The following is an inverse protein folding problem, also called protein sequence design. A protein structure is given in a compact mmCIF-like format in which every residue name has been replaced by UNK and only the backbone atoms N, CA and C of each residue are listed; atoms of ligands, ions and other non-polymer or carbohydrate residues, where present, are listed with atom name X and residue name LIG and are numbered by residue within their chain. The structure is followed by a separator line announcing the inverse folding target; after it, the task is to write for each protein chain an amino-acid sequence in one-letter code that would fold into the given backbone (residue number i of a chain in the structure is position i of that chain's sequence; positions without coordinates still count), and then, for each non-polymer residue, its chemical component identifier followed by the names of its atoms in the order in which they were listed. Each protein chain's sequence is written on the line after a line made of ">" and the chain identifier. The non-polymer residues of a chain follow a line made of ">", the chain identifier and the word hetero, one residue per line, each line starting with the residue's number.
data_IF_709906286404
#
_entry.id   IF_709906286404
#
_cell.length_a   1.000
_cell.length_b   1.000
_cell.length_c   1.000
_cell.angle_alpha   90.00
_cell.angle_beta   90.00
_cell.angle_gamma   90.00
#
_symmetry.space_group_name_H-M   'P 1'
#
loop_
_entity.id
_entity.type
_entity.pdbx_description
1 polymer ?
#
# COMPACT_ATOMS: atom_id res chain seq x y z
N UNK A 1 41.08 -17.10 -16.27
CA UNK A 1 40.20 -17.21 -17.72
C UNK A 1 38.51 -17.23 -17.02
N UNK A 2 38.12 -16.32 -16.58
CA UNK A 2 36.47 -16.19 -16.30
C UNK A 2 36.47 -14.93 -17.20
N UNK A 3 35.27 -14.93 -18.53
CA UNK A 3 35.47 -13.75 -18.84
C UNK A 3 34.89 -12.07 -18.26
N UNK A 4 35.72 -11.04 -18.09
CA UNK A 4 34.73 -9.85 -17.66
C UNK A 4 34.00 -9.46 -18.98
N UNK A 5 32.18 -9.67 -19.21
CA UNK A 5 31.43 -8.78 -20.04
C UNK A 5 31.49 -7.74 -18.87
N UNK A 6 31.89 -6.56 -19.32
CA UNK A 6 31.08 -5.56 -19.14
C UNK A 6 30.49 -5.42 -20.15
N UNK A 7 28.93 -4.68 -19.61
CA UNK A 7 28.23 -4.36 -20.68
C UNK A 7 27.68 -3.05 -20.47
N UNK A 8 28.32 -2.01 -21.34
CA UNK A 8 28.35 -0.69 -21.08
C UNK A 8 26.91 0.15 -21.87
N UNK A 9 25.92 -0.29 -21.12
CA UNK A 9 25.18 0.09 -22.35
C UNK A 9 23.50 0.17 -21.38
N UNK A 10 23.51 0.60 -20.40
CA UNK A 10 22.91 1.45 -19.04
C UNK A 10 23.05 2.62 -18.32
N UNK A 11 23.71 3.36 -19.29
CA UNK A 11 24.24 4.83 -18.78
C UNK A 11 22.95 5.59 -19.41
N UNK A 12 21.48 5.50 -19.33
CA UNK A 12 20.83 6.60 -19.55
C UNK A 12 20.28 6.73 -18.90
N UNK A 13 19.67 8.05 -18.26
CA UNK A 13 19.38 8.48 -16.87
C UNK A 13 17.47 8.39 -16.58
N UNK A 14 17.02 7.38 -17.22
CA UNK A 14 15.74 7.12 -16.79
C UNK A 14 15.72 6.42 -15.41
N UNK A 15 16.48 5.72 -15.09
CA UNK A 15 17.20 4.60 -13.56
C UNK A 15 17.18 5.91 -12.65
N UNK A 16 17.72 7.11 -13.01
CA UNK A 16 18.18 8.65 -12.02
C UNK A 16 16.91 8.80 -11.68
N UNK A 17 15.96 8.93 -12.97
CA UNK A 17 14.60 9.85 -12.65
C UNK A 17 13.64 8.71 -11.24
N UNK A 18 14.06 7.43 -11.12
CA UNK A 18 13.69 6.90 -10.16
C UNK A 18 14.44 6.56 -9.01
N UNK A 19 15.93 6.77 -9.30
CA UNK A 19 16.53 7.23 -8.05
C UNK A 19 16.68 8.74 -7.74
N UNK A 20 15.31 9.28 -7.21
CA UNK A 20 15.20 10.14 -6.46
C UNK A 20 15.76 10.41 -4.88
N UNK A 21 16.79 11.76 -5.48
CA UNK A 21 17.81 12.01 -4.03
C UNK A 21 16.41 12.33 -2.87
N UNK A 22 15.81 11.98 -2.43
CA UNK A 22 14.58 12.15 -1.13
C UNK A 22 14.71 11.38 -0.66
N UNK A 23 15.89 11.65 0.54
CA UNK A 23 15.71 12.04 1.78
C UNK A 23 16.31 9.85 2.19
N UNK A 24 16.97 9.62 1.92
CA UNK A 24 17.99 8.47 2.64
C UNK A 24 18.07 8.79 4.28
N UNK A 25 17.59 9.74 4.56
CA UNK A 25 17.66 10.10 6.34
C UNK A 25 16.19 9.41 6.68
N UNK A 26 15.34 9.92 6.55
CA UNK A 26 14.04 9.37 7.35
C UNK A 26 13.91 8.34 7.81
N UNK A 27 14.12 7.38 6.51
CA UNK A 27 14.54 5.60 6.91
C UNK A 27 15.17 5.39 7.84
N UNK A 28 16.44 6.18 7.82
CA UNK A 28 17.87 6.27 9.06
C UNK A 28 17.43 6.28 9.35
N UNK A 29 16.76 7.48 9.99
CA UNK A 29 16.22 8.14 11.27
C UNK A 29 15.72 7.16 12.34
N UNK A 30 14.31 6.33 11.27
CA UNK A 30 13.56 5.96 12.44
C UNK A 30 14.14 4.23 12.53
N UNK A 31 15.17 3.51 11.59
CA UNK A 31 15.47 2.57 12.41
C UNK A 31 17.15 2.73 13.08
N UNK A 32 17.75 3.65 13.28
CA UNK A 32 18.71 4.11 14.10
C UNK A 32 18.69 3.53 15.58
N UNK A 33 17.26 2.94 16.14
CA UNK A 33 16.70 2.82 17.32
C UNK A 33 16.86 1.20 17.53
N UNK A 34 17.05 0.59 16.24
CA UNK A 34 16.48 -0.68 16.17
C UNK A 34 17.88 -1.43 15.49
N UNK A 35 18.47 -2.62 15.75
CA UNK A 35 19.99 -3.11 14.89
C UNK A 35 18.76 -4.19 13.71
N UNK A 36 18.40 -3.55 13.09
CA UNK A 36 17.41 -3.75 11.82
C UNK A 36 19.16 -3.74 10.91
N UNK A 37 19.66 -4.67 9.91
CA UNK A 37 20.81 -4.72 9.02
C UNK A 37 20.01 -3.40 8.29
N UNK A 38 21.12 -2.64 7.50
CA UNK A 38 20.77 -1.60 6.66
C UNK A 38 20.27 -2.17 5.33
N UNK A 39 19.18 -1.62 4.53
CA UNK A 39 19.43 -2.14 3.46
C UNK A 39 20.42 -1.97 2.16
N UNK A 40 20.67 -2.64 1.74
CA UNK A 40 21.87 -2.06 0.83
C UNK A 40 21.66 -1.05 -0.47
N UNK A 41 22.72 -0.28 -0.82
CA UNK A 41 22.00 0.96 -2.12
C UNK A 41 21.49 -0.17 -3.46
N UNK A 42 22.10 -1.04 -3.42
CA UNK A 42 21.24 -2.30 -4.73
C UNK A 42 19.34 -2.51 -4.41
N UNK A 43 19.65 -2.78 -2.96
CA UNK A 43 17.99 -2.52 -3.34
C UNK A 43 16.99 -1.53 -3.08
N UNK A 44 17.38 -0.73 -2.54
CA UNK A 44 16.53 0.72 -3.07
C UNK A 44 16.43 0.84 -4.16
N UNK A 45 17.56 0.71 -4.75
CA UNK A 45 17.58 0.61 -6.99
C UNK A 45 16.62 -0.10 -7.58
N UNK A 46 16.09 -1.16 -6.93
CA UNK A 46 15.29 -2.70 -7.55
C UNK A 46 14.02 -1.98 -7.09
N UNK A 47 13.76 -1.34 -5.80
CA UNK A 47 12.41 -1.17 -4.89
C UNK A 47 11.48 -0.36 -5.69
N UNK A 48 12.30 0.60 -6.04
CA UNK A 48 11.17 1.63 -6.29
C UNK A 48 10.60 1.39 -7.61
N UNK A 49 11.32 0.95 -8.89
CA UNK A 49 10.95 0.21 -10.25
C UNK A 49 9.74 -0.93 -9.61
N UNK A 50 10.27 -1.98 -8.93
CA UNK A 50 9.45 -2.72 -8.36
C UNK A 50 8.17 -2.67 -8.18
N UNK A 51 8.23 -1.51 -7.46
CA UNK A 51 6.63 -0.71 -6.57
C UNK A 51 5.91 0.02 -7.60
N UNK A 52 6.52 0.93 -8.55
CA UNK A 52 5.71 1.53 -9.99
C UNK A 52 5.66 0.27 -10.79
N UNK A 53 5.80 -0.35 -11.38
CA UNK A 53 5.41 -1.79 -12.01
C UNK A 53 4.15 -2.18 -11.70
N UNK A 54 4.14 -2.52 -10.41
CA UNK A 54 2.81 -2.84 -9.25
C UNK A 54 1.87 -1.70 -9.66
N UNK A 55 2.22 -0.54 -9.73
CA UNK A 55 1.16 0.82 -9.77
C UNK A 55 1.05 0.71 -10.92
N UNK A 56 1.75 0.68 -12.06
CA UNK A 56 1.60 0.74 -13.41
C UNK A 56 0.62 -0.28 -13.78
N UNK A 57 0.45 -1.56 -13.63
CA UNK A 57 -0.19 -2.88 -13.12
C UNK A 57 -1.30 -2.46 -12.37
N UNK A 58 -2.15 -1.66 -11.90
CA UNK A 58 -3.15 -0.84 -11.51
C UNK A 58 -3.72 0.01 -12.92
N UNK A 59 -2.75 0.90 -13.24
CA UNK A 59 -3.57 1.62 -14.28
C UNK A 59 -3.76 0.98 -15.69
N UNK A 60 -3.35 -0.07 -16.46
CA UNK A 60 -3.13 -0.89 -17.22
C UNK A 60 -5.26 -1.38 -17.07
N UNK A 61 -5.02 -1.96 -15.58
CA UNK A 61 -5.97 -2.95 -15.34
C UNK A 61 -7.49 -2.54 -14.91
N UNK A 62 -7.23 -0.77 -15.19
CA UNK A 62 -8.53 0.24 -14.69
C UNK A 62 -8.73 0.34 -15.97
N UNK A 63 -10.47 0.16 -15.77
CA UNK A 63 -11.18 0.73 -17.37
C UNK A 63 -12.00 2.15 -16.98
N UNK A 64 -12.47 2.93 -18.20
CA UNK A 64 -13.33 3.77 -17.63
C UNK A 64 -14.50 3.43 -17.54
N UNK A 65 -14.92 2.16 -17.71
CA UNK A 65 -16.41 1.66 -16.98
C UNK A 65 -16.26 1.16 -15.90
N UNK A 66 -15.56 0.54 -15.55
CA UNK A 66 -15.63 0.85 -13.48
C UNK A 66 -15.51 1.81 -12.97
N UNK A 67 -14.91 2.90 -13.80
CA UNK A 67 -15.43 3.98 -12.76
C UNK A 67 -16.94 4.89 -12.85
N UNK A 68 -17.43 4.03 -14.07
CA UNK A 68 -19.10 4.67 -14.36
C UNK A 68 -19.46 4.20 -13.75
N UNK A 69 -19.36 2.81 -13.66
CA UNK A 69 -20.61 2.03 -12.75
C UNK A 69 -20.27 1.90 -11.49
N UNK A 70 -19.39 2.41 -10.63
CA UNK A 70 -18.54 2.85 -9.45
C UNK A 70 -19.42 3.93 -8.92
N UNK A 71 -19.67 4.96 -9.49
CA UNK A 71 -19.93 6.12 -9.19
C UNK A 71 -21.62 6.17 -9.27
N UNK A 72 -22.51 5.21 -9.74
CA UNK A 72 -23.66 4.96 -9.41
C UNK A 72 -24.31 4.98 -8.05
N UNK A 73 -22.79 4.00 -6.91
CA UNK A 73 -22.61 3.89 -5.54
C UNK A 73 -22.22 4.69 -4.96
N UNK A 74 -22.17 6.19 -4.76
CA UNK A 74 -21.74 7.21 -4.20
C UNK A 74 -21.02 6.92 -2.83
N UNK A 75 -22.58 6.61 -1.98
CA UNK A 75 -22.48 6.19 -0.58
C UNK A 75 -21.51 4.44 -0.29
N UNK A 76 -21.43 3.89 -1.50
CA UNK A 76 -20.37 2.80 -0.85
C UNK A 76 -18.87 3.53 -0.99
N UNK A 77 -18.70 4.22 -2.29
CA UNK A 77 -17.46 5.18 -2.03
C UNK A 77 -17.13 5.64 -0.61
N UNK A 78 -17.90 6.50 -0.30
CA UNK A 78 -18.06 6.92 0.90
C UNK A 78 -17.31 6.29 1.77
N UNK A 79 -18.29 5.41 2.07
CA UNK A 79 -18.17 4.22 3.11
C UNK A 79 -16.76 3.92 3.50
N UNK A 80 -16.39 3.48 1.69
CA UNK A 80 -15.17 2.77 2.00
C UNK A 80 -13.65 3.72 2.43
N UNK A 81 -14.05 4.91 2.12
CA UNK A 81 -12.97 6.08 2.54
C UNK A 81 -13.56 6.59 3.96
N UNK A 82 -14.41 6.12 4.15
CA UNK A 82 -14.38 6.63 5.90
C UNK A 82 -13.64 5.28 6.86
N UNK A 83 -14.16 3.69 6.05
CA UNK A 83 -13.44 2.76 6.70
C UNK A 83 -11.94 3.37 6.60
N UNK A 84 -11.17 3.75 5.30
CA UNK A 84 -9.74 3.62 5.20
C UNK A 84 -8.99 4.74 5.50
N UNK A 85 -9.70 6.04 5.56
CA UNK A 85 -8.65 7.03 5.87
C UNK A 85 -9.15 7.27 7.47
N UNK A 86 -10.17 6.78 8.49
CA UNK A 86 -10.63 7.43 9.31
C UNK A 86 -10.98 6.41 10.41
N UNK A 87 -11.60 5.11 10.07
CA UNK A 87 -11.94 4.26 11.14
C UNK A 87 -10.31 3.33 11.46
N UNK A 88 -9.34 2.93 10.15
CA UNK A 88 -8.41 2.37 10.00
C UNK A 88 -7.14 3.20 10.61
N UNK A 89 -6.99 4.23 10.58
CA UNK A 89 -6.12 5.42 11.42
C UNK A 89 -6.15 5.66 12.55
N UNK A 90 -7.83 5.16 13.07
CA UNK A 90 -8.06 5.28 14.89
C UNK A 90 -7.86 3.92 14.90
N UNK A 91 -7.93 2.85 14.78
CA UNK A 91 -7.64 1.80 15.00
C UNK A 91 -5.98 1.21 14.89
N UNK A 92 -5.22 2.37 14.04
CA UNK A 92 -3.69 1.97 14.12
C UNK A 92 -3.44 3.09 15.05
N UNK A 93 -3.70 3.95 15.62
CA UNK A 93 -3.18 4.80 16.85
C UNK A 93 -3.72 4.27 18.01
N UNK A 94 -4.34 3.30 18.12
CA UNK A 94 -4.79 2.82 19.50
C UNK A 94 -3.76 1.34 19.51
N UNK A 95 -3.35 0.57 18.29
CA UNK A 95 -2.46 -0.26 18.29
C UNK A 95 -1.51 0.09 18.33
N UNK A 96 -0.94 1.11 17.79
CA UNK A 96 0.29 1.97 18.29
C UNK A 96 0.63 2.37 19.06
N UNK A 97 -0.10 2.78 20.41
CA UNK A 97 -0.12 3.25 21.64
C UNK A 97 -0.06 1.70 22.18
N UNK A 98 -0.88 0.56 22.62
CA UNK A 98 -0.60 -0.79 22.82
C UNK A 98 0.64 -0.94 22.79
N UNK A 99 1.07 -0.82 21.73
CA UNK A 99 2.31 -1.30 21.28
C UNK A 99 3.38 -0.52 22.41
N UNK A 100 3.22 0.33 22.10
CA UNK A 100 4.69 1.47 22.75
C UNK A 100 4.21 0.91 24.62
N UNK A 101 2.86 1.28 25.27
CA UNK A 101 2.77 1.29 26.63
C UNK A 101 2.08 0.46 27.22
N UNK A 102 1.57 -0.69 26.49
CA UNK A 102 1.27 -2.36 26.81
C UNK A 102 2.44 -2.94 26.84
N UNK A 103 3.09 -3.13 25.71
CA UNK A 103 4.07 -4.22 25.30
C UNK A 103 5.85 -3.82 25.65
N UNK A 104 5.67 -2.20 25.84
CA UNK A 104 6.76 -1.64 26.05
C UNK A 104 7.99 -1.98 24.41
N UNK A 105 7.07 -1.74 23.41
CA UNK A 105 8.24 -1.92 21.89
C UNK A 105 8.79 -0.54 21.48
N UNK A 106 9.31 -0.44 21.50
CA UNK A 106 10.25 0.82 20.57
C UNK A 106 9.47 1.90 19.59
N UNK A 107 9.37 3.09 20.28
CA UNK A 107 8.39 4.22 19.55
C UNK A 107 8.23 4.18 17.86
N UNK A 108 9.28 3.71 17.15
CA UNK A 108 9.90 4.06 15.79
C UNK A 108 8.57 2.39 15.63
N UNK A 109 8.49 1.29 16.04
CA UNK A 109 7.59 0.53 15.61
C UNK A 109 6.31 0.93 15.60
N UNK A 110 5.53 1.53 17.18
CA UNK A 110 4.30 2.03 17.09
C UNK A 110 4.14 3.00 16.18
N UNK A 111 4.83 3.97 15.77
CA UNK A 111 5.00 4.35 14.95
C UNK A 111 4.47 4.11 13.30
N UNK A 112 5.60 2.67 13.07
CA UNK A 112 5.38 2.05 12.04
C UNK A 112 3.78 1.37 11.81
N UNK A 113 3.52 0.89 12.83
CA UNK A 113 1.90 0.51 13.25
C UNK A 113 1.17 1.56 12.55
N UNK A 114 1.22 2.87 13.16
CA UNK A 114 0.11 4.47 12.69
C UNK A 114 0.32 4.54 11.26
N UNK A 115 2.25 4.72 10.74
CA UNK A 115 2.04 4.78 9.14
C UNK A 115 1.10 3.59 8.21
N UNK A 116 1.51 2.83 8.95
CA UNK A 116 0.93 1.40 7.88
C UNK A 116 -0.68 1.30 7.70
N UNK A 117 -1.23 2.18 9.01
CA UNK A 117 -2.84 2.14 9.04
C UNK A 117 -3.26 3.37 8.03
N UNK A 118 -2.22 4.56 7.61
CA UNK A 118 -2.72 5.48 7.09
C UNK A 118 -2.55 5.53 5.50
N UNK A 119 -2.24 4.55 4.88
CA UNK A 119 -1.77 4.47 3.49
C UNK A 119 -3.04 3.28 2.73
N UNK A 120 -3.48 3.90 1.53
CA UNK A 120 -4.96 3.44 0.81
C UNK A 120 -4.90 1.80 0.75
N UNK A 121 -6.02 1.10 0.20
CA UNK A 121 -6.26 -0.02 0.26
C UNK A 121 -5.75 -0.81 -0.97
N UNK A 122 -5.55 -1.86 -1.35
CA UNK A 122 -4.41 -2.99 -1.49
C UNK A 122 -5.86 -3.65 -2.86
N UNK A 123 -4.79 -3.91 -4.01
CA UNK A 123 -5.15 -4.52 -5.03
C UNK A 123 -5.35 -6.13 -4.83
N UNK A 124 -5.03 -6.63 -3.95
CA UNK A 124 -6.07 -7.65 -3.09
C UNK A 124 -7.17 -8.20 -2.89
N UNK A 125 -7.71 -6.60 -2.19
CA UNK A 125 -9.34 -6.41 -2.02
C UNK A 125 -10.24 -6.46 -3.37
N UNK A 126 -9.51 -6.37 -4.77
CA UNK A 126 -10.45 -5.84 -5.64
C UNK A 126 -10.40 -7.62 -6.56
N UNK A 127 -9.05 -8.60 -6.29
CA UNK A 127 -9.36 -10.15 -6.08
C UNK A 127 -10.24 -10.40 -5.09
N UNK A 128 -10.25 -10.45 -4.17
CA UNK A 128 -10.96 -11.08 -2.82
C UNK A 128 -12.68 -10.87 -3.45
N UNK A 129 -12.63 -9.39 -3.74
CA UNK A 129 -14.15 -8.99 -4.11
C UNK A 129 -14.57 -9.57 -5.11
N UNK A 130 -13.69 -9.91 -6.13
CA UNK A 130 -14.00 -10.84 -7.46
C UNK A 130 -14.33 -12.12 -7.48
N UNK A 131 -13.59 -12.71 -6.22
CA UNK A 131 -14.08 -13.85 -6.26
C UNK A 131 -15.15 -14.44 -5.14
N UNK A 132 -15.36 -13.41 -4.32
CA UNK A 132 -16.95 -13.08 -3.15
C UNK A 132 -17.81 -13.16 -3.81
N UNK A 133 -17.37 -12.02 -4.16
CA UNK A 133 -19.20 -11.08 -4.59
C UNK A 133 -18.78 -10.40 -5.91
N UNK A 134 -18.63 -10.33 -7.35
CA UNK A 134 -18.20 -10.69 -8.91
C UNK A 134 -18.69 -9.38 -9.07
N UNK A 135 -20.22 -9.23 -9.12
CA UNK A 135 -20.67 -8.10 -9.27
C UNK A 135 -20.20 -6.51 -8.72
N UNK A 136 -19.76 -6.71 -7.52
CA UNK A 136 -19.16 -5.37 -6.45
C UNK A 136 -17.39 -5.38 -7.14
N UNK A 137 -16.94 -6.36 -8.03
CA UNK A 137 -15.85 -5.96 -8.58
C UNK A 137 -14.98 -4.74 -9.08
N UNK A 138 -15.96 -4.09 -9.69
CA UNK A 138 -16.28 -3.09 -10.34
C UNK A 138 -15.91 -1.58 -9.19
N UNK A 139 -16.49 -1.80 -8.25
CA UNK A 139 -16.77 -0.60 -6.84
C UNK A 139 -15.31 -1.08 -6.11
N UNK A 140 -14.68 -2.00 -6.02
CA UNK A 140 -13.70 -2.11 -4.88
C UNK A 140 -12.49 -1.53 -6.25
N UNK A 141 -12.43 -2.23 -7.12
CA UNK A 141 -11.37 -1.18 -8.17
C UNK A 141 -11.60 0.06 -7.95
N UNK A 142 -12.72 0.56 -8.16
CA UNK A 142 -12.21 2.08 -7.98
C UNK A 142 -12.35 3.03 -6.55
N UNK A 143 -12.54 2.02 -5.55
CA UNK A 143 -12.25 2.53 -4.41
C UNK A 143 -11.15 2.27 -3.42
N UNK A 144 -10.48 1.81 -4.51
CA UNK A 144 -9.19 1.35 -4.09
C UNK A 144 -8.16 2.62 -5.19
N UNK A 145 -8.88 2.39 -6.32
CA UNK A 145 -8.16 3.76 -7.33
C UNK A 145 -8.25 5.19 -6.54
N UNK A 146 -9.53 5.24 -6.37
CA UNK A 146 -9.83 6.64 -5.57
C UNK A 146 -9.01 6.89 -4.20
N UNK A 147 -8.95 6.02 -3.57
CA UNK A 147 -8.23 5.67 -2.54
C UNK A 147 -6.63 6.27 -2.45
N UNK A 148 -5.77 5.79 -3.57
CA UNK A 148 -4.36 5.18 -3.94
C UNK A 148 -4.47 6.85 -4.58
N UNK A 149 -4.98 7.40 -5.68
CA UNK A 149 -5.11 8.34 -5.94
C UNK A 149 -5.22 9.95 -4.67
N UNK A 150 -6.21 9.84 -3.88
CA UNK A 150 -6.54 10.19 -2.36
C UNK A 150 -5.06 10.49 -1.77
N UNK A 151 -3.83 9.47 -1.29
CA UNK A 151 -2.85 8.91 -0.37
C UNK A 151 -1.65 10.09 -0.84
N UNK A 152 -1.66 10.55 -1.70
CA UNK A 152 -0.47 11.40 -2.03
C UNK A 152 -0.85 12.41 -0.77
N UNK A 153 -1.99 13.11 -0.58
CA UNK A 153 -2.28 13.78 0.46
C UNK A 153 -2.75 13.60 1.54
N UNK A 154 -3.36 12.20 1.53
CA UNK A 154 -4.20 11.93 3.10
C UNK A 154 -3.44 11.35 3.61
N UNK A 155 -2.00 10.31 3.13
CA UNK A 155 -0.72 9.90 4.23
C UNK A 155 -0.17 10.46 4.93
N UNK A 156 0.58 11.59 3.88
CA UNK A 156 1.45 12.14 4.57
C UNK A 156 0.65 13.58 5.55
N UNK A 157 -0.46 13.26 5.48
CA UNK A 157 -1.53 14.49 6.75
C UNK A 157 -1.68 13.91 7.83
N UNK A 158 -2.38 12.33 7.69
CA UNK A 158 -2.54 11.74 8.59
C UNK A 158 -0.97 11.00 9.26
N UNK A 159 -0.26 10.43 8.69
CA UNK A 159 1.25 9.77 9.41
C UNK A 159 1.95 11.72 10.03
N UNK A 160 1.60 12.64 9.74
CA UNK A 160 2.06 14.04 10.45
C UNK A 160 1.11 14.16 11.59
N UNK A 161 -0.25 14.16 11.26
CA UNK A 161 -0.77 14.14 12.70
C UNK A 161 -1.05 13.08 13.54
N UNK A 162 -0.78 11.59 13.59
CA UNK A 162 -0.62 10.59 14.39
C UNK A 162 0.73 10.21 15.04
N UNK A 163 2.06 10.94 14.23
CA UNK A 163 3.13 10.75 14.01
C UNK A 163 3.94 11.66 14.68
N UNK A 164 3.50 12.81 13.79
CA UNK A 164 4.66 14.16 14.00
C UNK A 164 5.16 14.69 15.13
N UNK A 165 4.08 14.72 16.70
CA UNK A 165 4.65 14.61 17.77
C UNK A 165 5.79 13.86 18.35
N UNK A 166 5.64 12.79 18.06
CA UNK A 166 7.01 11.55 17.92
C UNK A 166 7.79 11.14 17.83
N UNK A 167 7.68 11.82 16.35
CA UNK A 167 9.00 11.59 15.36
C UNK A 167 8.75 12.45 13.59
N UNK A 168 10.08 12.93 13.40
CA UNK A 168 9.98 13.78 12.67
C UNK A 168 9.59 13.31 11.42
N UNK A 169 8.40 13.73 10.65
CA UNK A 169 7.74 13.54 9.53
C UNK A 169 8.13 14.12 8.45
N UNK A 170 8.72 13.70 7.32
CA UNK A 170 8.99 14.60 6.12
C UNK A 170 7.51 14.51 4.91
N UNK A 171 7.09 15.60 5.17
CA UNK A 171 5.58 15.55 4.48
C UNK A 171 6.29 15.72 2.84
N UNK A 172 6.90 16.32 2.46
CA UNK A 172 6.82 16.97 1.09
C UNK A 172 8.32 15.78 0.52
N UNK A 173 8.43 15.59 1.50
CA UNK A 173 9.26 14.14 0.46
C UNK A 173 8.17 12.76 0.87
N UNK A 174 7.13 12.72 1.64
CA UNK A 174 6.42 11.61 1.09
C UNK A 174 5.52 11.64 -0.03
N UNK A 175 5.31 13.35 0.00
CA UNK A 175 4.26 13.50 -0.94
C UNK A 175 4.60 13.61 -2.27
N UNK A 176 6.49 14.25 -2.53
CA UNK A 176 7.21 14.03 -3.56
C UNK A 176 7.18 12.33 -4.20
N UNK A 177 7.87 11.47 -3.13
CA UNK A 177 8.16 9.85 -3.72
C UNK A 177 6.81 9.18 -4.25
N UNK A 178 5.59 9.51 -3.25
CA UNK A 178 4.21 8.99 -3.86
C UNK A 178 3.72 9.48 -5.19
N UNK A 179 4.05 10.60 -5.48
CA UNK A 179 3.72 11.19 -7.08
C UNK A 179 4.60 10.37 -8.05
N UNK A 180 5.73 10.37 -7.41
CA UNK A 180 7.08 9.57 -8.39
C UNK A 180 7.14 8.11 -8.75
N UNK A 181 6.18 7.13 -7.37
CA UNK A 181 6.37 5.94 -7.63
C UNK A 181 4.98 5.48 -7.75
N UNK A 182 3.96 5.93 -7.57
CA UNK A 182 2.31 5.93 -7.23
C UNK A 182 1.91 6.45 -8.12
N UNK A 183 1.69 7.58 -8.27
CA UNK A 183 0.68 8.46 -9.13
C UNK A 183 1.39 8.62 -10.65
N UNK A 184 2.66 8.45 -11.00
CA UNK A 184 3.25 8.73 -12.69
C UNK A 184 3.07 7.75 -12.86
N UNK A 185 3.27 5.82 -12.50
CA UNK A 185 3.23 4.46 -13.20
C UNK A 185 1.90 4.19 -13.31
N UNK A 186 0.97 4.77 -12.64
CA UNK A 186 -0.90 4.93 -12.62
C UNK A 186 -1.62 5.54 -14.02
N UNK A 187 -1.00 6.77 -13.77
CA UNK A 187 -0.77 7.69 -15.15
C UNK A 187 -0.44 6.84 -16.32
N UNK A 188 1.04 6.71 -16.02
CA UNK A 188 1.39 6.14 -17.47
C UNK A 188 0.17 4.74 -18.45
N UNK A 189 -0.01 3.97 -16.90
CA UNK A 189 -0.62 2.59 -17.58
C UNK A 189 -2.15 2.96 -17.84
N UNK A 190 -2.47 4.29 -17.36
CA UNK A 190 -4.00 4.56 -17.55
C UNK A 190 -3.97 5.02 -19.59
N UNK A 191 -2.76 5.96 -19.23
CA UNK A 191 -2.59 6.68 -20.46
C UNK A 191 -2.19 5.48 -21.78
N UNK A 192 -1.59 4.17 -21.42
CA UNK A 192 -1.41 3.31 -22.43
C UNK A 192 -2.41 2.52 -22.65
N UNK A 193 -3.18 2.26 -21.49
CA UNK A 193 -4.47 1.60 -22.15
C UNK A 193 -5.43 2.28 -23.03
N UNK A 194 -5.69 3.73 -22.47
CA UNK A 194 -6.26 4.53 -23.59
C UNK A 194 -6.13 4.53 -24.87
N UNK A 195 -4.64 4.92 -25.14
CA UNK A 195 -3.95 5.04 -26.57
C UNK A 195 -3.75 3.73 -27.35
N UNK A 196 -3.58 2.65 -26.63
CA UNK A 196 -3.51 1.50 -27.00
C UNK A 196 -3.63 0.24 -26.61
N UNK A 197 -5.04 -0.27 -26.79
CA UNK A 197 -5.74 -1.06 -25.91
C UNK A 197 -5.71 -2.54 -26.48
N UNK A 198 -4.90 -2.68 -27.59
CA UNK A 198 -4.87 -3.55 -27.97
C UNK A 198 -3.73 -4.71 -27.38
N UNK A 199 -2.34 -3.56 -26.96
CA UNK A 199 -0.79 -3.83 -26.69
C UNK A 199 -1.78 -3.96 -24.84
N UNK A 200 -2.22 -3.80 -24.64
CA UNK A 200 -3.03 -3.54 -22.85
C UNK A 200 -3.72 -5.09 -22.97
N UNK A 201 -4.38 -5.20 -23.80
CA UNK A 201 -5.40 -6.80 -24.08
C UNK A 201 -4.32 -8.14 -24.14
N UNK A 202 -3.07 -7.85 -24.71
CA UNK A 202 -2.15 -8.60 -24.85
C UNK A 202 -0.83 -8.66 -23.44
N UNK A 203 -1.06 -7.07 -22.93
CA UNK A 203 -0.29 -7.90 -21.65
C UNK A 203 -1.22 -8.16 -20.06
N UNK A 204 -2.53 -7.82 -19.99
CA UNK A 204 -3.06 -8.16 -19.02
C UNK A 204 -3.06 -9.38 -18.45
N UNK A 205 -3.01 -10.49 -19.27
CA UNK A 205 -3.26 -11.78 -18.69
C UNK A 205 -1.44 -12.28 -17.87
N UNK A 206 -0.53 -11.18 -18.57
CA UNK A 206 0.72 -11.41 -17.34
C UNK A 206 1.21 -10.95 -16.14
N UNK A 207 -0.09 -9.64 -15.98
CA UNK A 207 0.19 -8.81 -14.86
C UNK A 207 -0.43 -9.17 -13.73
N UNK A 208 -1.17 -10.25 -13.63
CA UNK A 208 -1.02 -10.84 -12.45
C UNK A 208 0.22 -11.81 -11.84
N UNK A 209 0.52 -12.92 -12.50
CA UNK A 209 1.47 -13.63 -11.90
C UNK A 209 2.46 -12.84 -11.93
N UNK A 210 3.06 -11.83 -12.41
CA UNK A 210 4.59 -10.77 -12.57
C UNK A 210 4.29 -9.89 -11.43
N UNK A 211 3.13 -9.64 -10.88
CA UNK A 211 2.89 -8.48 -9.65
C UNK A 211 2.71 -9.48 -8.51
N UNK A 212 2.48 -10.55 -8.54
CA UNK A 212 2.74 -11.18 -7.53
C UNK A 212 3.93 -11.96 -7.09
N UNK A 213 4.79 -12.02 -8.28
CA UNK A 213 6.19 -12.43 -8.59
C UNK A 213 6.86 -11.09 -7.64
N UNK A 214 6.98 -9.93 -7.68
CA UNK A 214 7.19 -8.62 -7.86
C UNK A 214 6.92 -8.38 -6.13
N UNK A 215 5.38 -8.25 -5.67
CA UNK A 215 5.05 -8.25 -4.34
C UNK A 215 5.96 -9.24 -3.66
N UNK A 216 5.97 -10.08 -3.83
CA UNK A 216 7.10 -11.72 -2.82
C UNK A 216 8.09 -11.23 -2.76
N UNK A 217 8.98 -10.60 -3.78
CA UNK A 217 10.19 -10.01 -3.75
C UNK A 217 10.27 -8.83 -3.05
N UNK A 218 9.55 -7.81 -2.86
CA UNK A 218 8.76 -6.47 -2.34
C UNK A 218 9.40 -7.13 -0.83
N UNK A 219 8.29 -8.13 -0.65
CA UNK A 219 7.95 -8.22 0.86
C UNK A 219 9.23 -8.92 1.10
N UNK A 220 9.45 -9.77 0.88
CA UNK A 220 10.83 -10.99 0.82
C UNK A 220 12.13 -10.41 1.31
N UNK A 221 12.54 -9.87 0.54
CA UNK A 221 13.70 -8.92 0.72
C UNK A 221 14.20 -8.11 2.24
N UNK A 222 13.19 -7.69 2.49
CA UNK A 222 13.23 -6.83 3.59
C UNK A 222 12.89 -7.82 4.99
N UNK A 223 11.82 -8.86 4.99
CA UNK A 223 12.00 -10.19 5.98
C UNK A 223 13.16 -10.89 6.05
N UNK A 224 13.77 -11.86 4.52
CA UNK A 224 14.92 -12.38 5.22
C UNK A 224 16.39 -11.69 5.44
N UNK A 225 16.21 -10.30 5.20
CA UNK A 225 17.45 -9.19 5.63
C UNK A 225 17.35 -9.19 7.51
N UNK A 226 15.90 -9.15 7.84
CA UNK A 226 15.27 -9.03 9.00
C UNK A 226 14.85 -10.30 10.00
N UNK A 227 15.20 -11.34 9.44
CA UNK A 227 14.63 -12.88 9.86
C UNK A 227 14.34 -12.94 11.47
N UNK A 228 15.84 -12.74 11.82
CA UNK A 228 16.37 -13.06 13.18
C UNK A 228 15.57 -11.89 14.04
N UNK A 229 15.08 -10.70 13.85
CA UNK A 229 14.65 -9.58 14.37
C UNK A 229 13.23 -9.97 14.33
N UNK A 230 12.28 -10.43 13.31
CA UNK A 230 11.16 -10.99 13.24
C UNK A 230 10.84 -12.32 13.92
N UNK A 231 11.48 -13.46 14.34
CA UNK A 231 11.74 -14.46 15.13
C UNK A 231 12.08 -14.29 16.55
N UNK A 232 12.75 -13.15 16.97
CA UNK A 232 12.95 -12.77 18.39
C UNK A 232 11.46 -12.51 19.24
N UNK A 233 11.53 -13.02 20.24
CA UNK A 233 9.79 -12.46 21.24
C UNK A 233 9.75 -11.54 20.84
N UNK A 234 10.09 -10.46 20.76
CA UNK A 234 9.96 -9.38 20.49
C UNK A 234 8.96 -9.05 18.85
N UNK A 235 9.89 -9.72 18.07
CA UNK A 235 9.23 -9.84 16.57
C UNK A 235 8.28 -10.94 16.52
N UNK A 236 7.95 -11.88 17.30
CA UNK A 236 6.72 -12.07 17.52
C UNK A 236 5.56 -11.55 18.11
N UNK A 237 5.66 -10.63 19.33
CA UNK A 237 4.65 -9.15 19.88
C UNK A 237 4.31 -8.88 18.68
N UNK A 238 5.42 -8.21 17.78
CA UNK A 238 5.50 -7.38 16.61
C UNK A 238 4.11 -7.83 15.45
N UNK A 239 4.09 -8.87 15.18
CA UNK A 239 3.39 -9.92 14.45
C UNK A 239 2.16 -9.96 14.67
N UNK A 240 1.90 -10.36 16.16
CA UNK A 240 0.48 -10.43 16.72
C UNK A 240 0.20 -9.69 16.85
N UNK A 241 0.43 -8.23 16.50
CA UNK A 241 -0.06 -6.76 16.94
C UNK A 241 -0.68 -6.48 15.83
N UNK A 242 -0.04 -6.60 14.69
CA UNK A 242 -0.26 -6.67 12.84
C UNK A 242 -1.14 -7.12 13.04
N UNK A 243 -1.06 -8.54 13.20
CA UNK A 243 -2.61 -9.56 12.65
C UNK A 243 -3.73 -9.07 13.45
N UNK A 244 -3.41 -8.60 14.76
CA UNK A 244 -5.11 -8.30 15.21
C UNK A 244 -5.53 -7.06 14.87
N UNK A 245 -4.84 -5.83 14.64
CA UNK A 245 -4.75 -4.80 14.16
C UNK A 245 -5.50 -5.21 12.45
N UNK A 246 -5.06 -5.68 11.35
CA UNK A 246 -5.85 -6.04 10.03
C UNK A 246 -6.83 -6.83 10.28
N UNK A 247 -7.09 -7.48 11.47
CA UNK A 247 -8.32 -8.24 11.90
C UNK A 247 -9.28 -7.78 12.30
N UNK A 248 -9.06 -6.84 13.29
CA UNK A 248 -9.77 -5.54 13.89
C UNK A 248 -10.23 -4.66 12.59
N UNK A 249 -9.38 -4.49 11.80
CA UNK A 249 -9.59 -3.39 10.42
C UNK A 249 -10.85 -4.13 9.69
N UNK A 250 -10.70 -5.41 8.91
CA UNK A 250 -11.89 -5.87 8.80
C UNK A 250 -13.06 -6.38 9.30
N UNK A 251 -12.88 -6.38 10.74
CA UNK A 251 -14.14 -6.49 11.50
C UNK A 251 -14.56 -5.40 11.43
N UNK A 252 -14.24 -4.36 11.99
CA UNK A 252 -14.83 -3.06 11.89
C UNK A 252 -15.91 -2.76 10.36
N UNK A 253 -14.47 -2.75 8.80
CA UNK A 253 -15.05 -2.12 7.84
C UNK A 253 -16.78 -3.23 7.48
N UNK A 254 -16.69 -4.84 8.21
CA UNK A 254 -17.50 -5.47 8.06
C UNK A 254 -18.95 -5.15 8.58
N UNK A 255 -18.86 -4.15 10.07
CA UNK A 255 -20.03 -4.11 10.77
C UNK A 255 -20.40 -2.27 10.59
N UNK A 256 -19.60 -1.56 10.44
CA UNK A 256 -19.67 -0.44 9.52
C UNK A 256 -20.88 -0.55 8.40
N UNK A 257 -19.81 -1.18 7.61
CA UNK A 257 -20.60 -1.74 6.17
C UNK A 257 -22.51 -2.11 6.17
N UNK A 258 -22.64 -2.98 7.45
CA UNK A 258 -24.17 -3.52 7.71
C UNK A 258 -24.83 -2.25 8.42
N UNK A 259 -23.85 -1.71 9.61
CA UNK A 259 -24.80 -0.67 9.90
C UNK A 259 -25.31 0.54 8.65
N UNK A 260 -24.41 1.22 7.81
CA UNK A 260 -24.64 2.12 6.63
C UNK A 260 -25.51 1.36 6.01
N UNK A 261 -25.56 0.12 5.24
CA UNK A 261 -26.24 -0.28 4.03
C UNK A 261 -27.59 -1.18 4.87
N UNK A 262 -27.85 -1.08 6.04
CA UNK A 262 -28.57 -2.08 6.73
C UNK A 262 -30.08 -2.31 5.80
N UNK A 263 -30.11 -1.56 4.62
CA UNK A 263 -31.55 -1.96 4.34
C UNK A 263 -31.23 -2.44 2.65
N UNK A 264 -29.81 -2.33 2.58
CA UNK A 264 -29.90 -2.72 0.93
C UNK A 264 -29.86 -4.27 0.62
N UNK A 265 -30.32 -4.76 -0.63
CA UNK A 265 -30.34 -6.06 -0.68
C UNK A 265 -29.46 -6.64 -0.66
N UNK A 266 -27.91 -5.53 -1.43
CA UNK A 266 -26.67 -6.63 -1.19
C UNK A 266 -26.01 -6.13 -0.18
N UNK A 267 -26.48 -5.94 1.01
CA UNK A 267 -25.86 -5.94 2.29
C UNK A 267 -24.76 -6.64 2.32
N UNK A 268 -24.93 -7.83 2.17
CA UNK A 268 -24.06 -9.07 2.76
C UNK A 268 -22.67 -9.12 1.63
N UNK A 269 -22.75 -8.38 0.55
CA UNK A 269 -21.77 -8.50 -0.39
C UNK A 269 -21.15 -6.82 -0.47
N UNK A 270 -21.79 -6.32 0.08
CA UNK A 270 -21.63 -4.58 0.59
C UNK A 270 -20.46 -4.91 1.81
N UNK A 271 -20.55 -5.95 2.73
CA UNK A 271 -20.09 -5.99 3.95
C UNK A 271 -19.08 -6.55 3.36
N UNK A 272 -18.77 -7.88 2.52
CA UNK A 272 -17.76 -8.25 2.56
C UNK A 272 -16.32 -7.72 1.57
N UNK A 273 -17.41 -6.71 0.69
CA UNK A 273 -16.44 -5.65 -0.06
C UNK A 273 -15.44 -4.48 0.71
N UNK A 274 -16.40 -3.92 1.71
CA UNK A 274 -15.67 -2.81 2.51
C UNK A 274 -15.04 -3.14 3.88
N UNK A 275 -15.21 -4.52 4.03
CA UNK A 275 -14.50 -5.59 5.00
C UNK A 275 -12.94 -5.33 4.22
N UNK A 276 -12.82 -6.08 3.25
CA UNK A 276 -11.37 -5.98 2.27
C UNK A 276 -10.62 -4.94 2.33
N UNK A 277 -11.89 -3.85 1.62
CA UNK A 277 -10.88 -2.46 1.56
C UNK A 277 -10.74 -2.01 2.81
N UNK A 278 -10.83 -2.49 4.30
CA UNK A 278 -10.82 -1.86 5.37
C UNK A 278 -9.89 -2.23 5.61
N UNK A 279 -9.70 -3.74 5.50
CA UNK A 279 -9.11 -4.83 6.31
C UNK A 279 -7.48 -4.59 5.72
N UNK A 280 -7.70 -4.45 3.99
CA UNK A 280 -5.93 -4.58 3.41
C UNK A 280 -5.39 -3.39 3.29
N UNK A 281 -4.10 -3.53 2.62
CA UNK A 281 -3.44 -2.46 2.94
C UNK A 281 -2.54 -2.63 1.60
N UNK A 282 -2.13 -1.46 0.69
CA UNK A 282 -1.31 -0.77 -0.22
C UNK A 282 0.25 -1.75 0.30
N UNK A 283 0.73 -2.67 -0.07
CA UNK A 283 2.55 -2.65 0.35
C UNK A 283 3.15 -1.42 0.17
N UNK A 284 3.11 -0.40 -1.21
CA UNK A 284 3.97 0.14 -1.89
C UNK A 284 3.63 1.30 -1.24
N UNK A 285 3.31 2.08 -0.39
CA UNK A 285 3.24 3.25 0.43
C UNK A 285 3.75 3.04 1.75
N UNK A 286 3.93 2.20 2.79
CA UNK A 286 4.54 2.17 3.68
C UNK A 286 5.88 1.95 3.60
N UNK A 287 5.99 1.80 2.27
CA UNK A 287 7.96 2.04 1.88
C UNK A 287 7.99 3.27 0.63
N UNK A 288 7.75 3.88 0.52
CA UNK A 288 7.49 5.44 0.20
C UNK A 288 7.12 6.50 1.05
N UNK A 289 7.23 6.20 2.47
CA UNK A 289 7.05 6.79 3.60
C UNK A 289 8.44 6.70 4.18
#
# INVERSE_FOLDING_TARGET
>A
MFLSLSVPFLRLGALDFWCVNVHQRSFQVLLKGIRVRNMDLTQIRYYAPALGFLMFAVGVNSSEKDFIEAFKRPYAIFAGYVGQFVVKPLLGYIFGMIAVTVFCLPTPLGAGIMLVSCVSGAQLSNYATFLTDPPLAPLSIVMTSLSTATAVFVTPMLSLLLIGKRLPVDVMGMVSSILQIVIAPIAAGLLLNRLFPRLCEAIRPFLPPLSVLDTAFCVGAPLAININSVLSPFGLTVSLLIVAFHLSAFIAGFFLSGFVFHKAPDVKALQRTLSFETGENSFSFPCCC
#
